data_IF_398151812963
#
_entry.id   IF_398151812963
#
_cell.length_a   1.000
_cell.length_b   1.000
_cell.length_c   1.000
_cell.angle_alpha   90.00
_cell.angle_beta   90.00
_cell.angle_gamma   90.00
#
_symmetry.space_group_name_H-M   'P 1'
#
loop_
_entity.id
_entity.type
_entity.pdbx_description
1 polymer ?
#
# COMPACT_ATOMS: atom_id res chain seq x y z
N UNK A 1 0.75 10.30 20.40
CA UNK A 1 1.60 9.37 20.60
C UNK A 1 1.94 8.96 19.28
N UNK A 2 3.42 9.50 18.96
CA UNK A 2 4.20 9.45 17.74
C UNK A 2 4.74 7.93 17.81
N UNK A 3 3.96 7.07 16.76
CA UNK A 3 4.83 5.61 17.16
C UNK A 3 6.18 5.66 15.96
N UNK A 4 7.34 6.28 16.10
CA UNK A 4 8.66 5.93 15.20
C UNK A 4 8.73 4.75 15.31
N UNK A 5 7.75 3.95 14.51
CA UNK A 5 8.74 2.69 14.52
C UNK A 5 9.97 2.54 13.78
N UNK A 6 10.90 2.78 13.80
CA UNK A 6 12.01 2.86 13.26
C UNK A 6 12.51 1.39 13.06
N UNK A 7 11.73 1.14 11.66
CA UNK A 7 11.39 -0.59 11.35
C UNK A 7 13.62 -0.90 10.92
N UNK A 8 13.36 -1.72 11.99
CA UNK A 8 15.50 -2.15 11.96
C UNK A 8 15.38 -2.61 10.27
N UNK A 9 16.01 -2.12 9.68
CA UNK A 9 16.32 -3.34 8.26
C UNK A 9 17.13 -4.83 8.43
N UNK A 10 16.33 -5.84 8.25
CA UNK A 10 16.80 -7.19 8.10
C UNK A 10 17.74 -7.06 7.10
N UNK A 11 18.83 -7.52 7.22
CA UNK A 11 19.34 -8.36 6.01
C UNK A 11 18.56 -10.06 5.84
N UNK A 12 18.29 -10.25 4.16
CA UNK A 12 17.99 -10.98 4.14
C UNK A 12 18.50 -11.40 2.64
N UNK A 13 19.01 -12.47 2.81
CA UNK A 13 19.68 -13.29 1.39
C UNK A 13 17.82 -13.59 0.52
N UNK A 14 18.11 -13.23 -0.52
CA UNK A 14 17.39 -13.34 -1.60
C UNK A 14 17.71 -13.80 -3.01
N UNK A 15 17.25 -14.98 -3.84
CA UNK A 15 17.69 -15.04 -4.83
C UNK A 15 17.56 -14.31 -6.29
N UNK A 16 18.40 -13.32 -7.07
CA UNK A 16 17.66 -12.61 -8.38
C UNK A 16 18.63 -13.26 -9.15
N UNK A 17 18.45 -12.81 -10.87
CA UNK A 17 19.12 -12.91 -11.68
C UNK A 17 20.48 -12.54 -11.44
N UNK A 18 21.74 -13.16 -11.82
CA UNK A 18 23.11 -12.80 -11.98
C UNK A 18 23.27 -11.40 -13.16
N UNK A 19 22.76 -11.87 -14.50
CA UNK A 19 22.86 -10.79 -15.14
C UNK A 19 22.02 -9.17 -14.60
N UNK A 20 21.22 -9.15 -14.45
CA UNK A 20 20.12 -8.09 -13.86
C UNK A 20 21.27 -7.84 -12.49
N UNK A 21 21.93 -8.42 -11.80
CA UNK A 21 22.87 -8.01 -10.45
C UNK A 21 24.04 -7.26 -11.21
N UNK A 22 24.66 -7.99 -12.12
CA UNK A 22 26.01 -7.19 -12.71
C UNK A 22 25.22 -6.04 -13.50
N UNK A 23 24.26 -5.75 -14.37
CA UNK A 23 24.15 -4.79 -15.02
C UNK A 23 23.97 -3.43 -14.54
N UNK A 24 23.01 -3.80 -12.67
CA UNK A 24 22.79 -2.75 -11.79
C UNK A 24 23.91 -2.48 -11.32
N UNK A 25 24.81 -3.38 -10.83
CA UNK A 25 25.88 -3.21 -10.27
C UNK A 25 26.67 -1.89 -11.23
N UNK A 26 27.07 -2.20 -12.37
CA UNK A 26 27.30 -1.43 -13.24
C UNK A 26 26.80 -0.03 -13.80
N UNK A 27 25.45 -0.09 -13.28
CA UNK A 27 25.07 0.85 -13.30
C UNK A 27 24.98 2.00 -12.04
N UNK A 28 25.59 1.40 -11.16
CA UNK A 28 25.34 1.90 -9.57
C UNK A 28 24.24 2.46 -9.13
N UNK A 29 23.51 1.38 -9.45
CA UNK A 29 22.14 1.32 -8.99
C UNK A 29 22.47 0.37 -7.46
N UNK A 30 21.50 1.11 -6.21
CA UNK A 30 21.58 1.01 -4.90
C UNK A 30 20.15 -0.32 -4.61
N UNK A 31 20.59 -1.74 -5.60
CA UNK A 31 19.81 -3.31 -5.41
C UNK A 31 18.73 -2.95 -3.90
N UNK A 32 19.24 -2.67 -2.81
CA UNK A 32 18.80 -2.78 -1.59
C UNK A 32 18.00 -2.42 -1.53
N UNK A 33 17.75 -0.97 -2.10
CA UNK A 33 16.74 0.17 -1.79
C UNK A 33 15.85 -0.01 -2.93
N UNK A 34 16.06 -0.07 -3.68
CA UNK A 34 15.33 -0.72 -5.07
C UNK A 34 14.32 -1.85 -4.41
N UNK A 35 15.21 -2.71 -4.33
CA UNK A 35 13.96 -4.02 -3.65
C UNK A 35 12.93 -3.42 -2.51
N UNK A 36 13.55 -2.82 -1.29
CA UNK A 36 13.24 -2.49 -0.35
C UNK A 36 12.13 -1.61 -0.76
N UNK A 37 11.80 -0.39 -1.26
CA UNK A 37 11.05 0.33 -2.21
C UNK A 37 10.02 -0.88 -2.79
N UNK A 38 10.18 -1.31 -3.92
CA UNK A 38 9.14 -2.32 -4.43
C UNK A 38 8.64 -2.98 -3.86
N UNK A 39 9.27 -4.12 -2.62
CA UNK A 39 8.54 -4.53 -2.06
C UNK A 39 7.37 -4.13 -0.83
N UNK A 40 8.11 -2.46 -0.37
CA UNK A 40 6.90 -2.05 0.42
C UNK A 40 5.51 -1.59 -0.45
N UNK A 41 5.80 -1.29 -1.92
CA UNK A 41 4.42 -1.15 -2.90
C UNK A 41 3.57 -2.29 -2.50
N UNK A 42 4.35 -3.53 -3.48
CA UNK A 42 3.66 -4.44 -3.13
C UNK A 42 3.25 -4.46 -1.95
N UNK A 43 3.71 -4.90 -0.97
CA UNK A 43 2.76 -5.18 0.35
C UNK A 43 1.84 -4.06 0.26
N UNK A 44 1.95 -3.05 0.19
CA UNK A 44 1.18 -1.69 0.66
C UNK A 44 -0.63 -2.00 0.16
N UNK A 45 0.03 -2.36 -1.57
CA UNK A 45 -0.86 -2.69 -2.52
C UNK A 45 -2.02 -4.30 -2.00
N UNK A 46 -1.32 -5.63 -1.96
CA UNK A 46 -2.24 -6.20 -0.96
C UNK A 46 -2.81 -6.15 0.12
N UNK A 47 -2.53 -5.09 1.11
CA UNK A 47 -3.17 -4.78 2.11
C UNK A 47 -4.15 -3.63 1.62
N UNK A 48 -4.24 -2.76 0.64
CA UNK A 48 -5.28 -2.64 0.09
C UNK A 48 -6.24 -3.56 -0.04
N UNK A 49 -5.83 -4.52 -1.18
CA UNK A 49 -6.71 -5.15 -1.73
C UNK A 49 -7.77 -6.18 -0.81
N UNK A 50 -6.80 -6.54 0.60
CA UNK A 50 -7.51 -7.13 1.66
C UNK A 50 -8.11 -6.72 1.78
N UNK A 51 -8.03 -5.43 2.53
CA UNK A 51 -8.77 -4.33 3.25
C UNK A 51 -10.48 -4.42 2.62
N UNK A 52 -10.35 -3.62 1.16
CA UNK A 52 -11.32 -3.79 0.30
C UNK A 52 -11.98 -5.05 0.28
N UNK A 53 -11.88 -6.02 0.20
CA UNK A 53 -12.42 -7.36 0.23
C UNK A 53 -12.84 -7.93 1.78
N UNK A 54 -12.14 -7.11 2.90
CA UNK A 54 -12.81 -7.54 4.12
C UNK A 54 -13.88 -6.55 4.46
N UNK A 55 -14.07 -5.43 3.51
CA UNK A 55 -14.66 -4.27 4.09
C UNK A 55 -15.98 -4.27 2.82
N UNK A 56 -15.90 -4.80 1.88
CA UNK A 56 -16.86 -4.58 0.55
C UNK A 56 -18.05 -4.75 0.81
N UNK A 57 -18.19 -5.60 2.02
CA UNK A 57 -20.12 -5.35 2.51
C UNK A 57 -20.33 -4.47 3.18
N UNK A 58 -19.13 -3.99 4.25
CA UNK A 58 -19.70 -3.37 4.87
C UNK A 58 -19.83 -1.62 3.62
N UNK A 59 -19.29 -1.36 3.03
CA UNK A 59 -19.26 -0.42 2.35
C UNK A 59 -20.70 -0.17 0.87
N UNK A 60 -20.39 -1.67 1.06
CA UNK A 60 -21.52 -1.65 -0.18
C UNK A 60 -23.30 -1.62 0.90
N UNK A 61 -22.95 -1.90 1.96
CA UNK A 61 -23.92 -1.65 2.91
C UNK A 61 -24.27 0.03 3.73
N UNK A 62 -23.41 0.54 3.25
CA UNK A 62 -23.17 1.96 3.82
C UNK A 62 -23.74 2.70 2.98
N UNK A 63 -23.36 2.44 1.81
CA UNK A 63 -23.39 2.98 0.62
C UNK A 63 -24.99 2.81 -0.45
N UNK A 64 -26.08 1.96 0.25
CA UNK A 64 -27.17 1.75 -0.32
C UNK A 64 -27.71 2.83 1.27
N UNK A 65 -27.26 2.66 2.16
CA UNK A 65 -27.90 3.13 2.96
C UNK A 65 -27.90 4.97 3.15
N UNK A 66 -26.88 5.67 1.90
CA UNK A 66 -26.77 6.78 1.35
C UNK A 66 -27.23 6.73 0.54
N UNK A 67 -27.88 6.05 0.14
CA UNK A 67 -28.61 6.01 -1.37
C UNK A 67 -30.03 6.06 -1.14
N UNK A 68 -30.44 5.11 -0.52
CA UNK A 68 -31.73 5.23 0.63
C UNK A 68 -32.13 6.51 1.24
N UNK A 69 -31.20 7.22 2.08
CA UNK A 69 -31.72 8.09 3.23
C UNK A 69 -30.78 9.46 2.47
N UNK A 70 -30.51 9.48 1.70
CA UNK A 70 -29.58 10.64 0.65
C UNK A 70 -28.25 11.08 2.22
N UNK A 71 -27.35 11.89 1.60
CA UNK A 71 -26.67 12.61 2.41
C UNK A 71 -27.08 13.70 3.66
N UNK A 72 -26.82 13.29 4.47
CA UNK A 72 -27.66 13.58 5.91
C UNK A 72 -27.20 15.44 6.38
N UNK A 73 -25.93 15.53 5.39
CA UNK A 73 -25.70 17.13 5.89
C UNK A 73 -25.62 17.76 4.12
N UNK A 74 -26.47 17.08 3.25
CA UNK A 74 -26.33 17.55 1.96
C UNK A 74 -26.72 19.25 1.77
N UNK A 75 -27.57 19.33 2.72
CA UNK A 75 -28.58 20.39 3.08
C UNK A 75 -28.05 22.12 3.64
N UNK A 76 -26.57 21.56 4.47
CA UNK A 76 -26.31 22.55 4.89
C UNK A 76 -24.48 22.73 3.83
N UNK A 77 -24.14 21.92 2.59
CA UNK A 77 -23.64 22.18 2.04
C UNK A 77 -23.37 23.62 1.06
N UNK A 78 -22.38 24.30 1.75
CA UNK A 78 -21.74 25.67 0.99
C UNK A 78 -21.22 25.49 0.04
N UNK A 79 -20.73 25.76 -1.33
CA UNK A 79 -20.00 26.20 -2.02
C UNK A 79 -18.94 27.05 -2.10
#
# INVERSE_FOLDING_TARGET
MAVTNSATKKATNITLSADVLAEAKALNINISQACDRHLRELVRGERERRWQQEHAEFIAAYNQTLTEDGLPLDEWRSF
#
